data_IF_097476728965
#
_entry.id   IF_097476728965
#
_cell.length_a   1.000
_cell.length_b   1.000
_cell.length_c   1.000
_cell.angle_alpha   90.00
_cell.angle_beta   90.00
_cell.angle_gamma   90.00
#
_symmetry.space_group_name_H-M   'P 1'
#
loop_
_entity.id
_entity.type
_entity.pdbx_description
1 polymer ?
#
# COMPACT_ATOMS: atom_id res chain seq x y z
N UNK A 1 8.97 -16.57 2.32
CA UNK A 1 7.81 -16.68 1.56
C UNK A 1 7.90 -15.20 0.47
N UNK A 2 8.79 -15.73 -0.98
CA UNK A 2 8.85 -14.79 -1.80
C UNK A 2 7.36 -14.31 -2.58
N UNK A 3 7.77 -13.04 -3.26
CA UNK A 3 6.22 -12.61 -4.07
C UNK A 3 6.34 -13.93 -5.39
N UNK A 4 7.58 -14.27 -5.59
CA UNK A 4 7.34 -15.04 -6.74
C UNK A 4 6.63 -16.31 -6.37
N UNK A 5 6.98 -17.03 -5.00
CA UNK A 5 6.57 -18.07 -4.58
C UNK A 5 4.86 -17.83 -3.99
N UNK A 6 4.47 -16.83 -3.60
CA UNK A 6 3.32 -16.45 -3.18
C UNK A 6 2.63 -16.19 -4.51
N UNK A 7 3.16 -15.91 -5.58
CA UNK A 7 2.33 -15.68 -7.29
C UNK A 7 1.94 -17.79 -7.42
N UNK A 8 3.11 -17.94 -7.72
CA UNK A 8 3.56 -19.68 -7.95
C UNK A 8 2.75 -20.23 -6.98
N UNK A 9 2.15 -20.22 -5.73
CA UNK A 9 0.77 -20.83 -4.69
C UNK A 9 -0.48 -20.24 -5.37
N UNK A 10 -0.74 -19.43 -5.86
CA UNK A 10 -1.72 -19.31 -6.86
C UNK A 10 -2.55 -19.54 -7.91
N UNK A 11 -1.21 -19.77 -8.93
CA UNK A 11 -1.36 -21.10 -10.26
C UNK A 11 -1.41 -22.00 -9.93
N UNK A 12 -0.72 -22.79 -8.71
CA UNK A 12 -1.29 -24.05 -8.49
C UNK A 12 -3.24 -24.15 -8.02
N UNK A 13 -3.72 -22.88 -7.95
CA UNK A 13 -5.18 -22.50 -7.50
C UNK A 13 -6.27 -22.42 -8.72
N UNK A 14 -5.42 -22.51 -10.07
CA UNK A 14 -5.51 -22.40 -11.53
C UNK A 14 -5.98 -21.12 -11.71
N UNK A 15 -5.10 -20.04 -11.12
CA UNK A 15 -5.24 -18.69 -11.67
C UNK A 15 -3.96 -19.11 -12.84
N UNK A 16 -4.22 -18.29 -14.00
CA UNK A 16 -2.87 -18.14 -14.65
C UNK A 16 -2.21 -16.46 -14.09
N UNK A 17 -0.87 -16.85 -14.76
CA UNK A 17 0.57 -16.17 -13.70
C UNK A 17 -0.03 -14.38 -13.65
N UNK A 18 -0.48 -13.96 -14.81
CA UNK A 18 -1.12 -13.07 -14.42
C UNK A 18 -1.92 -12.67 -13.65
N UNK A 19 -3.42 -13.43 -13.57
CA UNK A 19 -4.15 -13.10 -12.39
C UNK A 19 -3.39 -13.49 -11.22
N UNK A 20 -2.76 -14.25 -10.74
CA UNK A 20 -1.92 -14.74 -9.81
C UNK A 20 -0.87 -13.57 -9.07
N UNK A 21 -0.17 -12.80 -9.74
CA UNK A 21 0.60 -11.39 -9.45
C UNK A 21 0.02 -10.59 -8.87
N UNK A 22 -1.58 -10.46 -9.64
CA UNK A 22 -2.24 -9.21 -8.91
C UNK A 22 -3.13 -9.50 -7.97
N UNK A 23 -3.65 -10.81 -8.01
CA UNK A 23 -4.21 -11.04 -6.69
C UNK A 23 -3.10 -11.69 -5.68
N UNK A 24 -1.90 -11.45 -5.81
CA UNK A 24 -1.39 -11.92 -4.67
C UNK A 24 -1.00 -10.32 -3.85
N UNK A 25 -0.69 -9.36 -4.95
CA UNK A 25 -0.77 -7.57 -5.05
C UNK A 25 -2.08 -6.90 -4.37
N UNK A 26 -3.39 -7.70 -4.86
CA UNK A 26 -4.19 -7.12 -3.92
C UNK A 26 -4.30 -7.45 -2.77
N UNK A 27 -3.97 -9.12 -2.25
CA UNK A 27 -4.57 -9.32 -1.21
C UNK A 27 -3.02 -8.62 0.03
N UNK A 28 -2.34 -8.68 -0.74
CA UNK A 28 -1.11 -7.51 0.22
C UNK A 28 -1.17 -6.85 1.03
N UNK A 29 -2.01 -5.92 -0.35
CA UNK A 29 -1.89 -4.31 0.05
C UNK A 29 -3.57 -3.80 -0.04
N UNK A 30 -4.68 -4.10 -0.19
CA UNK A 30 -5.93 -3.71 -0.46
C UNK A 30 -6.82 -4.38 -0.25
N UNK A 31 -6.75 -5.55 -0.67
CA UNK A 31 -7.97 -6.95 -0.13
C UNK A 31 -9.12 -6.72 -1.00
N UNK A 32 -8.97 -5.36 -1.52
CA UNK A 32 -10.10 -5.21 -2.80
C UNK A 32 -9.19 -4.31 -3.78
N UNK A 33 -9.98 -4.79 -5.16
CA UNK A 33 -9.74 -3.85 -6.68
C UNK A 33 -10.78 -3.86 -7.27
N UNK A 34 -10.95 -2.94 -8.06
CA UNK A 34 -11.49 -3.14 -9.48
C UNK A 34 -11.04 -3.33 -10.99
N UNK A 35 -12.53 -3.30 -11.58
CA UNK A 35 -11.56 -3.87 -13.23
C UNK A 35 -10.46 -3.08 -13.89
N UNK A 36 -10.92 -1.85 -13.51
CA UNK A 36 -10.00 -0.68 -13.97
C UNK A 36 -8.38 -1.37 -13.71
N UNK A 37 -8.05 -1.47 -12.17
CA UNK A 37 -6.87 -1.61 -11.77
C UNK A 37 -6.06 -2.91 -12.28
N UNK A 38 -7.00 -4.17 -12.64
CA UNK A 38 -6.88 -5.50 -13.67
C UNK A 38 -6.02 -4.93 -14.57
N UNK A 39 -6.76 -4.14 -15.48
CA UNK A 39 -7.09 -3.71 -17.06
C UNK A 39 -5.28 -2.87 -16.56
N UNK A 40 -5.01 -1.45 -16.54
CA UNK A 40 -4.36 -1.11 -16.35
C UNK A 40 -2.89 -2.09 -15.88
N UNK A 41 -3.09 -2.94 -14.71
CA UNK A 41 -1.94 -4.08 -14.45
C UNK A 41 -1.29 -4.87 -15.36
N UNK A 42 -2.67 -5.68 -16.01
CA UNK A 42 -2.53 -6.39 -17.47
C UNK A 42 -2.31 -6.09 -18.60
N UNK A 43 -2.00 -4.60 -18.63
CA UNK A 43 -1.93 -3.52 -19.76
C UNK A 43 -2.61 -4.40 -21.00
N UNK A 44 -4.27 -4.71 -20.64
CA UNK A 44 -5.22 -5.10 -21.30
C UNK A 44 -6.50 -3.62 -21.02
N UNK A 45 -7.14 -4.02 -22.73
CA UNK A 45 -8.69 -3.11 -22.81
C UNK A 45 -9.43 -3.62 -21.64
N UNK A 46 -10.49 -2.94 -20.93
CA UNK A 46 -11.70 -3.84 -20.55
C UNK A 46 -12.66 -4.65 -21.74
N UNK A 47 -12.97 -5.77 -21.30
CA UNK A 47 -13.44 -6.48 -21.94
C UNK A 47 -14.16 -7.67 -21.59
N UNK A 48 -14.55 -8.55 -22.64
CA UNK A 48 -14.38 -10.07 -22.03
C UNK A 48 -13.94 -11.06 -20.81
N UNK A 49 -12.60 -10.67 -21.63
CA UNK A 49 -11.13 -11.46 -21.10
C UNK A 49 -11.07 -10.95 -19.04
N UNK A 50 -11.47 -9.29 -18.77
CA UNK A 50 -11.42 -8.77 -17.54
C UNK A 50 -12.73 -9.23 -16.41
N UNK A 51 -13.75 -9.30 -17.40
CA UNK A 51 -15.56 -9.65 -16.53
C UNK A 51 -15.55 -11.60 -16.17
N UNK A 52 -15.17 -12.41 -17.56
CA UNK A 52 -15.01 -13.56 -17.31
C UNK A 52 -13.99 -13.74 -15.92
N UNK A 53 -12.88 -13.40 -15.32
CA UNK A 53 -11.78 -13.01 -14.80
C UNK A 53 -12.39 -13.04 -13.22
N UNK A 54 -13.32 -11.52 -12.79
CA UNK A 54 -13.97 -10.81 -11.79
C UNK A 54 -15.21 -11.95 -11.73
N UNK A 55 -15.99 -11.87 -12.95
CA UNK A 55 -17.37 -13.50 -12.80
C UNK A 55 -16.68 -14.71 -12.12
N UNK A 56 -15.81 -15.15 -13.12
CA UNK A 56 -15.20 -16.53 -12.03
C UNK A 56 -14.77 -16.31 -10.56
N UNK A 57 -13.91 -15.27 -10.16
CA UNK A 57 -13.86 -15.07 -8.71
C UNK A 57 -15.27 -14.88 -7.74
N UNK A 58 -16.19 -14.30 -8.20
CA UNK A 58 -17.50 -14.44 -7.93
C UNK A 58 -18.09 -15.40 -7.63
N UNK A 59 -18.30 -16.41 -8.49
CA UNK A 59 -18.62 -17.37 -8.84
C UNK A 59 -17.86 -19.04 -7.86
N UNK A 60 -16.84 -18.40 -8.23
CA UNK A 60 -15.55 -19.61 -6.61
C UNK A 60 -15.71 -19.17 -5.40
N UNK A 61 -16.93 -17.80 -5.23
CA UNK A 61 -16.42 -17.08 -3.66
C UNK A 61 -15.26 -17.18 -3.30
N UNK A 62 -14.81 -16.90 -4.15
CA UNK A 62 -13.27 -15.79 -3.65
C UNK A 62 -13.13 -14.84 -3.29
N UNK A 63 -14.79 -13.76 -4.08
CA UNK A 63 -14.27 -11.97 -3.99
C UNK A 63 -16.09 -12.03 -3.55
N UNK A 64 -16.42 -10.99 -3.27
CA UNK A 64 -17.62 -10.17 -2.91
C UNK A 64 -17.28 -9.10 -3.90
N UNK A 65 -19.28 -8.28 -4.16
CA UNK A 65 -19.35 -7.19 -4.64
C UNK A 65 -19.63 -6.16 -3.97
N UNK A 66 -19.13 -5.00 -3.82
CA UNK A 66 -19.72 -3.72 -3.25
C UNK A 66 -19.98 -2.69 -4.77
N UNK A 67 -21.92 -3.22 -4.83
CA UNK A 67 -22.01 -2.48 -5.91
C UNK A 67 -22.34 -0.95 -5.08
N UNK A 68 -21.23 0.18 -5.80
CA UNK A 68 -21.35 1.70 -5.81
C UNK A 68 -22.85 2.40 -5.74
N UNK A 69 -22.83 3.44 -5.52
CA UNK A 69 -24.11 4.11 -5.44
C UNK A 69 -24.53 4.57 -7.21
N UNK A 70 -23.30 5.20 -8.02
CA UNK A 70 -23.35 5.93 -8.94
C UNK A 70 -23.34 4.18 -10.48
N UNK A 71 -23.35 3.33 -9.94
CA UNK A 71 -24.07 1.79 -10.71
C UNK A 71 -22.88 1.36 -11.87
N UNK A 72 -21.29 1.92 -12.14
CA UNK A 72 -20.29 1.96 -13.12
C UNK A 72 -19.37 1.86 -12.40
N UNK A 73 -19.19 1.35 -10.97
CA UNK A 73 -17.76 0.94 -10.44
C UNK A 73 -18.23 0.18 -8.94
N UNK A 74 -17.71 -1.37 -9.61
CA UNK A 74 -17.85 -2.30 -9.21
C UNK A 74 -16.24 -2.79 -8.54
N UNK A 75 -16.45 -3.04 -6.96
CA UNK A 75 -15.79 -2.68 -6.16
C UNK A 75 -15.55 -4.37 -5.30
N UNK A 76 -14.36 -4.89 -6.06
CA UNK A 76 -14.47 -6.61 -5.53
C UNK A 76 -13.59 -6.23 -4.54
N UNK A 77 -13.61 -7.65 -3.58
CA UNK A 77 -13.18 -8.07 -2.02
C UNK A 77 -13.09 -9.01 -2.51
N UNK A 78 -11.96 -9.72 -2.26
CA UNK A 78 -11.19 -11.25 -1.92
C UNK A 78 -11.09 -11.43 -0.56
N UNK A 79 -11.50 -11.93 -0.10
CA UNK A 79 -12.24 -12.85 1.21
C UNK A 79 -11.86 -14.14 1.32
N UNK A 80 -11.04 -15.03 0.61
CA UNK A 80 -12.00 -16.49 0.55
C UNK A 80 -10.20 -17.01 1.22
N UNK A 81 -10.52 -17.64 2.70
CA UNK A 81 -9.06 -17.52 3.69
C UNK A 81 -8.23 -18.50 2.91
N UNK A 82 -8.40 -19.65 1.66
CA UNK A 82 -7.60 -20.47 1.39
C UNK A 82 -6.86 -19.90 0.35
N UNK A 83 -6.83 -18.60 -0.29
CA UNK A 83 -6.01 -17.92 -1.06
C UNK A 83 -4.89 -17.30 -0.17
N UNK A 84 -5.60 -16.27 1.09
CA UNK A 84 -5.01 -15.80 1.39
C UNK A 84 -3.80 -16.80 2.28
N UNK A 85 -4.28 -18.49 3.09
CA UNK A 85 -3.29 -19.02 3.67
C UNK A 85 -2.54 -19.41 2.39
N UNK A 86 -2.32 -19.66 0.97
CA UNK A 86 -1.52 -19.48 -0.23
C UNK A 86 -0.22 -18.76 -0.23
N UNK A 87 -0.20 -17.10 0.43
CA UNK A 87 0.24 -16.21 0.19
C UNK A 87 0.84 -16.23 1.42
N UNK A 88 0.57 -16.92 2.18
CA UNK A 88 1.04 -17.18 3.86
C UNK A 88 0.74 -16.21 5.31
N UNK A 89 -0.76 -15.54 5.01
CA UNK A 89 -1.21 -14.20 5.43
C UNK A 89 -2.56 -14.81 5.50
N UNK A 90 -2.80 -16.05 6.32
CA UNK A 90 -4.29 -16.73 6.93
C UNK A 90 -5.23 -15.83 7.85
N UNK A 91 -4.39 -14.61 8.60
CA UNK A 91 -5.37 -14.13 9.25
C UNK A 91 -5.41 -12.42 8.86
N UNK A 92 -4.89 -11.91 7.97
CA UNK A 92 -4.99 -10.69 7.24
C UNK A 92 -6.36 -10.17 7.40
N UNK A 93 -6.25 -8.68 7.73
CA UNK A 93 -7.45 -8.16 8.31
C UNK A 93 -7.92 -7.53 6.74
N UNK A 94 -7.46 -7.42 5.84
CA UNK A 94 -7.57 -7.10 4.57
C UNK A 94 -8.62 -8.28 3.81
N UNK A 95 -8.87 -9.42 4.04
CA UNK A 95 -9.73 -10.65 3.73
C UNK A 95 -11.39 -10.44 5.28
N UNK A 96 -11.24 -9.44 6.20
CA UNK A 96 -12.41 -9.51 6.42
C UNK A 96 -13.23 -8.16 5.60
N UNK A 97 -14.93 -8.02 5.86
CA UNK A 97 -15.13 -7.10 5.48
C UNK A 97 -14.92 -5.26 5.74
N UNK A 98 -15.46 -4.49 5.24
CA UNK A 98 -14.80 -3.22 5.30
C UNK A 98 -15.82 -2.41 5.35
N UNK A 99 -16.26 -1.38 5.76
CA UNK A 99 -16.82 -0.21 4.92
C UNK A 99 -16.89 0.52 4.15
N UNK A 100 -17.49 1.15 3.00
CA UNK A 100 -17.02 1.32 1.64
C UNK A 100 -16.06 2.59 1.84
N UNK A 101 -16.29 3.29 2.45
CA UNK A 101 -15.07 3.96 2.81
C UNK A 101 -13.86 3.91 3.10
N UNK A 102 -13.31 3.10 3.74
CA UNK A 102 -12.30 2.27 4.12
C UNK A 102 -11.72 1.15 2.80
N UNK A 103 -12.93 0.56 1.98
CA UNK A 103 -12.75 0.01 0.85
C UNK A 103 -11.84 1.15 -0.05
N UNK A 104 -12.36 2.35 -0.37
CA UNK A 104 -11.83 3.66 -1.17
C UNK A 104 -10.35 3.68 -0.77
N UNK A 105 -10.23 3.79 0.65
CA UNK A 105 -9.05 4.47 1.16
C UNK A 105 -7.64 3.11 0.52
N UNK A 106 -8.41 1.69 0.54
CA UNK A 106 -7.45 0.27 0.72
C UNK A 106 -7.38 0.79 -1.38
N UNK A 107 -8.01 0.98 -1.78
CA UNK A 107 -7.96 1.49 -3.64
C UNK A 107 -7.17 2.07 -3.95
N UNK A 108 -6.93 3.16 -3.11
CA UNK A 108 -6.01 4.57 -3.41
C UNK A 108 -4.77 3.92 -2.87
N UNK A 109 -4.39 3.10 -1.58
CA UNK A 109 -3.03 2.30 -2.01
C UNK A 109 -2.99 1.43 -2.67
N UNK A 110 -4.00 0.67 -3.44
CA UNK A 110 -3.68 -0.32 -4.40
C UNK A 110 -3.22 0.53 -5.68
N UNK A 111 -3.69 1.65 -6.12
CA UNK A 111 -3.44 2.30 -7.23
C UNK A 111 -2.49 3.02 -6.91
N UNK A 112 -1.38 3.29 -6.19
CA UNK A 112 0.06 3.50 -5.33
C UNK A 112 1.37 2.64 -5.89
N UNK A 113 0.46 1.55 -5.42
CA UNK A 113 1.38 0.13 -5.39
C UNK A 113 1.28 -0.42 -6.94
N UNK A 114 0.63 -0.15 -7.90
CA UNK A 114 0.41 -0.44 -9.34
C UNK A 114 0.78 0.62 -9.78
N UNK A 115 0.83 1.94 -9.68
CA UNK A 115 1.31 2.90 -10.78
C UNK A 115 3.17 3.02 -10.22
N UNK A 116 3.94 2.06 -9.29
CA UNK A 116 5.21 2.11 -9.08
C UNK A 116 5.59 0.52 -9.38
N UNK A 117 5.97 -0.04 -10.31
CA UNK A 117 6.14 -1.53 -10.89
C UNK A 117 7.48 -1.84 -10.78
N UNK A 118 8.13 -0.12 -10.60
CA UNK A 118 9.63 -0.23 -10.59
C UNK A 118 10.36 -0.16 -9.06
N UNK A 119 9.41 -0.56 -8.34
CA UNK A 119 9.58 -0.58 -6.91
C UNK A 119 9.23 -2.03 -6.38
N UNK A 120 9.91 -2.57 -5.34
CA UNK A 120 9.51 -3.85 -4.28
C UNK A 120 9.00 -3.04 -3.50
N UNK A 121 7.86 -3.63 -2.96
CA UNK A 121 6.71 -3.00 -1.73
C UNK A 121 6.47 -4.06 -1.02
N UNK A 122 6.83 -3.49 0.15
CA UNK A 122 7.04 -4.48 1.75
C UNK A 122 5.52 -4.28 1.93
N UNK A 123 4.75 -5.43 1.97
CA UNK A 123 3.12 -5.29 2.42
C UNK A 123 3.35 -5.45 3.78
N UNK A 124 3.69 -6.76 4.19
CA UNK A 124 3.63 -7.64 5.97
C UNK A 124 5.05 -7.13 7.01
N UNK A 125 4.31 -7.22 8.21
CA UNK A 125 5.08 -6.98 9.30
C UNK A 125 6.47 -7.96 8.76
N UNK A 126 6.30 -9.03 8.27
CA UNK A 126 7.69 -9.99 8.27
C UNK A 126 8.34 -9.53 6.86
N UNK A 127 7.98 -8.77 6.02
CA UNK A 127 8.69 -8.60 4.73
C UNK A 127 9.66 -7.28 5.33
N UNK A 128 8.84 -6.37 5.89
CA UNK A 128 9.04 -5.09 6.42
C UNK A 128 10.43 -5.40 7.76
N UNK A 129 10.48 -6.70 8.11
CA UNK A 129 11.11 -6.79 9.24
C UNK A 129 12.83 -7.59 8.44
N UNK A 130 11.98 -8.48 7.54
CA UNK A 130 13.30 -9.10 7.04
C UNK A 130 13.71 -8.10 6.37
N UNK A 131 13.86 -7.32 5.34
CA UNK A 131 14.14 -6.33 4.71
C UNK A 131 15.28 -5.25 5.50
N UNK A 132 14.53 -4.53 6.67
CA UNK A 132 15.08 -3.97 7.48
C UNK A 132 16.14 -4.27 8.08
N UNK A 133 15.80 -5.83 8.84
CA UNK A 133 16.65 -6.73 9.46
C UNK A 133 18.13 -6.99 8.47
N UNK A 134 18.07 -7.17 7.38
CA UNK A 134 19.08 -7.00 6.03
C UNK A 134 19.72 -6.04 6.33
N UNK A 135 19.45 -4.87 5.96
CA UNK A 135 19.71 -3.21 6.07
C UNK A 135 20.30 -3.22 7.39
N UNK A 136 20.21 -3.52 8.64
CA UNK A 136 20.70 -3.34 9.79
C UNK A 136 21.69 -3.95 10.48
N UNK A 137 22.17 -4.84 9.56
CA UNK A 137 23.53 -5.03 10.25
C UNK A 137 24.84 -3.98 10.14
N UNK A 138 24.20 -2.79 9.33
CA UNK A 138 25.52 -1.72 9.24
C UNK A 138 24.83 -0.42 10.21
N UNK A 139 23.52 -0.13 10.26
CA UNK A 139 22.91 1.05 10.84
C UNK A 139 22.05 1.27 11.60
N UNK A 140 20.79 0.21 11.68
CA UNK A 140 19.47 1.00 12.82
C UNK A 140 19.84 -0.66 13.58
N UNK A 141 19.12 -0.41 14.73
CA UNK A 141 18.79 -1.55 16.15
C UNK A 141 17.58 -1.62 15.50
N UNK A 142 17.63 -3.13 15.95
CA UNK A 142 15.83 -3.71 16.18
C UNK A 142 14.87 -2.59 17.04
N UNK A 143 15.33 -1.96 18.38
CA UNK A 143 14.35 -1.40 18.88
C UNK A 143 14.09 0.18 18.44
N UNK A 144 14.53 0.16 16.97
CA UNK A 144 14.39 1.82 16.36
C UNK A 144 13.40 1.51 15.36
N UNK A 145 13.14 0.30 15.21
CA UNK A 145 11.65 -0.02 14.21
C UNK A 145 10.94 0.72 14.76
N UNK A 146 9.69 1.31 13.83
CA UNK A 146 8.44 1.54 14.27
C UNK A 146 8.02 0.50 14.74
N UNK A 147 7.14 0.59 16.14
CA UNK A 147 6.84 -0.45 16.65
C UNK A 147 5.32 0.51 17.87
N UNK A 148 4.65 -0.74 18.74
CA UNK A 148 3.77 -0.95 19.51
C UNK A 148 3.91 -1.58 20.31
N UNK A 149 4.32 -1.46 21.84
CA UNK A 149 4.10 -2.14 22.44
C UNK A 149 2.81 -2.39 23.48
N UNK A 150 2.49 -3.96 23.27
CA UNK A 150 1.19 -4.19 24.48
C UNK A 150 1.23 -4.77 25.58
N UNK A 151 0.52 -4.50 26.64
CA UNK A 151 0.97 -5.40 27.83
C UNK A 151 1.69 -4.61 28.98
N UNK A 152 2.14 -5.45 30.51
CA UNK A 152 2.84 -5.47 30.78
C UNK A 152 3.65 -6.48 31.20
N UNK A 153 4.78 -6.30 31.88
CA UNK A 153 5.48 -7.47 32.47
C UNK A 153 5.43 -8.62 31.46
N UNK A 154 5.84 -9.81 31.96
CA UNK A 154 5.74 -11.19 30.92
C UNK A 154 4.46 -11.41 30.08
N UNK A 155 3.47 -10.40 30.06
CA UNK A 155 3.03 -10.46 28.76
C UNK A 155 2.84 -9.14 27.71
N UNK A 156 4.07 -8.86 27.79
CA UNK A 156 4.63 -7.80 26.86
C UNK A 156 4.26 -8.26 25.26
N UNK A 157 3.82 -7.86 24.34
CA UNK A 157 3.64 -7.99 23.38
C UNK A 157 4.32 -7.01 22.31
N UNK A 158 5.26 -7.10 21.67
CA UNK A 158 5.41 -5.96 20.66
C UNK A 158 5.39 -6.30 19.08
N UNK A 159 4.41 -4.88 18.68
CA UNK A 159 4.44 -4.91 16.95
C UNK A 159 5.03 -4.36 16.38
N UNK A 160 5.35 -4.53 15.16
CA UNK A 160 6.31 -3.58 14.68
C UNK A 160 5.70 -3.10 13.40
N UNK A 161 5.73 -2.21 12.45
CA UNK A 161 5.31 -1.74 11.50
C UNK A 161 3.50 -1.43 11.70
N UNK A 162 3.27 -0.96 12.95
CA UNK A 162 1.58 -1.21 13.25
C UNK A 162 0.62 -0.35 12.39
N UNK A 163 1.30 0.60 11.22
CA UNK A 163 0.53 1.18 11.04
C UNK A 163 0.24 0.33 9.46
N UNK A 164 0.48 -0.51 9.28
CA UNK A 164 0.62 -1.68 8.06
C UNK A 164 0.49 -1.14 6.81
N UNK A 165 1.39 0.37 6.07
CA UNK A 165 1.07 0.73 5.33
C UNK A 165 2.46 0.16 4.50
N UNK A 166 2.38 -0.03 2.98
CA UNK A 166 3.21 -0.01 1.88
C UNK A 166 4.36 0.26 2.36
N UNK A 167 5.61 -0.11 2.12
CA UNK A 167 7.09 0.75 1.74
C UNK A 167 7.39 0.41 0.61
N UNK A 168 7.86 1.58 -0.34
CA UNK A 168 8.45 0.78 -1.30
C UNK A 168 9.61 0.70 -1.48
N UNK A 169 10.57 -0.04 -1.94
CA UNK A 169 12.20 0.17 -2.07
C UNK A 169 12.20 -0.39 -3.32
N UNK A 170 13.32 1.22 -4.11
CA UNK A 170 13.74 0.78 -5.51
C UNK A 170 14.48 -0.18 -5.34
N UNK A 171 14.97 -0.48 -6.75
CA UNK A 171 15.76 -1.51 -7.25
C UNK A 171 17.50 -1.34 -6.57
N UNK A 172 17.48 -0.19 -6.15
CA UNK A 172 19.06 0.18 -5.42
C UNK A 172 19.04 -0.62 -3.99
N UNK A 173 17.98 -0.82 -3.31
CA UNK A 173 17.99 -1.10 -2.55
C UNK A 173 18.21 -0.18 -1.22
N UNK A 174 18.78 0.94 -1.11
CA UNK A 174 18.05 2.15 -0.59
C UNK A 174 17.69 3.51 -0.59
N UNK A 175 16.97 3.61 -1.88
CA UNK A 175 15.52 4.49 -1.98
C UNK A 175 14.40 4.23 -1.39
N UNK A 176 14.10 4.44 -0.14
CA UNK A 176 12.61 4.15 0.53
C UNK A 176 11.65 5.17 0.33
N UNK A 177 10.02 4.80 -0.10
CA UNK A 177 8.71 5.20 -0.11
C UNK A 177 8.35 4.99 1.14
N UNK A 178 7.91 5.62 1.78
CA UNK A 178 7.01 5.47 2.64
C UNK A 178 5.65 5.83 2.91
N UNK A 179 4.66 5.25 2.62
CA UNK A 179 3.27 5.82 2.12
C UNK A 179 2.45 6.05 3.29
N UNK A 180 1.69 6.99 3.68
CA UNK A 180 1.27 7.31 4.33
C UNK A 180 -0.85 8.24 4.08
N UNK A 181 -1.81 7.06 3.99
CA UNK A 181 -3.22 7.69 3.72
C UNK A 181 -3.68 8.92 4.46
N UNK A 182 -4.06 9.85 3.90
CA UNK A 182 -4.78 11.38 4.51
C UNK A 182 -5.69 10.99 4.98
N UNK A 183 -6.80 10.78 6.07
CA UNK A 183 -7.86 10.34 6.42
C UNK A 183 -8.61 10.82 7.66
N UNK A 184 -8.21 12.30 7.66
CA UNK A 184 -8.91 13.43 8.18
C UNK A 184 -8.59 14.90 7.89
N UNK A 185 -9.34 15.68 8.17
CA UNK A 185 -8.92 16.93 7.89
C UNK A 185 -7.56 17.60 8.62
N UNK A 186 -7.24 17.16 9.74
CA UNK A 186 -6.35 17.33 10.56
C UNK A 186 -5.35 16.14 10.58
N UNK A 187 -3.86 16.98 10.75
CA UNK A 187 -2.54 15.72 11.23
C UNK A 187 -2.64 14.61 12.44
N UNK A 188 -3.62 14.27 12.75
CA UNK A 188 -3.73 13.99 14.71
C UNK A 188 -3.02 12.82 14.77
N UNK A 189 -3.48 11.85 13.25
CA UNK A 189 -2.46 10.44 13.32
C UNK A 189 -1.46 10.61 12.93
N UNK A 190 -0.82 11.99 12.25
CA UNK A 190 -0.05 11.50 10.89
C UNK A 190 1.48 12.22 12.09
N UNK A 191 1.15 12.87 13.17
CA UNK A 191 2.12 13.00 14.15
C UNK A 191 3.02 12.29 14.90
N UNK A 192 2.11 11.02 15.43
CA UNK A 192 2.52 9.90 15.80
C UNK A 192 3.20 8.46 15.06
N UNK A 193 3.03 8.52 13.52
CA UNK A 193 3.24 8.33 12.31
C UNK A 193 4.84 8.82 12.57
N UNK A 194 4.85 10.05 12.32
CA UNK A 194 6.52 10.52 11.78
C UNK A 194 7.28 10.25 13.08
N UNK A 195 6.86 10.14 14.23
CA UNK A 195 7.51 10.39 15.65
C UNK A 195 7.89 8.29 15.75
N UNK A 196 7.15 7.68 15.44
CA UNK A 196 7.37 6.39 15.76
C UNK A 196 8.55 5.64 14.28
N UNK A 197 8.41 6.33 13.13
CA UNK A 197 9.26 6.28 12.35
C UNK A 197 10.82 6.93 11.91
N UNK A 198 10.88 8.31 12.97
CA UNK A 198 11.95 8.84 13.13
C UNK A 198 13.22 8.31 13.46
N UNK A 199 13.47 7.08 13.76
CA UNK A 199 14.62 6.41 14.13
C UNK A 199 15.41 6.01 13.14
N UNK A 200 14.36 5.09 12.14
CA UNK A 200 14.35 4.45 11.20
C UNK A 200 14.87 5.20 9.90
N UNK A 201 14.07 6.48 10.06
CA UNK A 201 14.50 7.28 8.88
C UNK A 201 15.81 8.12 9.00
N UNK A 202 16.02 8.49 10.01
CA UNK A 202 17.15 8.75 10.34
C UNK A 202 18.66 7.95 9.46
N UNK A 203 18.55 6.42 9.94
CA UNK A 203 19.34 5.86 9.67
C UNK A 203 19.51 5.26 7.97
N UNK A 204 18.34 5.73 7.54
CA UNK A 204 18.00 5.18 5.55
C UNK A 204 18.87 6.22 4.73
N UNK A 205 19.76 6.28 4.14
CA UNK A 205 20.39 6.79 3.04
C UNK A 205 19.16 7.67 2.11
N UNK A 206 18.37 7.30 1.48
CA UNK A 206 16.89 8.07 0.81
C UNK A 206 15.66 7.54 1.21
N UNK A 207 15.54 8.05 1.40
CA UNK A 207 13.33 7.96 1.80
C UNK A 207 12.69 9.25 1.42
N UNK A 208 11.36 9.00 1.08
CA UNK A 208 10.57 10.00 0.85
C UNK A 208 9.16 9.52 1.83
N UNK A 209 8.56 10.65 2.56
CA UNK A 209 7.18 10.15 2.81
C UNK A 209 5.66 10.46 1.53
N UNK A 210 5.50 9.70 1.12
CA UNK A 210 3.77 10.06 0.11
C UNK A 210 2.72 10.06 0.69
N UNK A 211 2.12 11.10 0.91
CA UNK A 211 0.49 11.26 1.02
C UNK A 211 0.38 10.97 0.28
N UNK A 212 -0.99 10.01 0.48
CA UNK A 212 -2.28 9.25 -0.72
C UNK A 212 -3.52 10.06 0.38
N UNK A 213 -3.67 10.76 -0.84
CA UNK A 213 -4.83 12.16 -0.68
C UNK A 213 -5.82 11.82 -1.04
N UNK A 214 -7.34 11.39 -0.42
CA UNK A 214 -9.01 11.47 -0.77
C UNK A 214 -8.90 12.79 -1.91
N UNK A 215 -9.72 12.50 -3.07
CA UNK A 215 -10.02 14.11 -3.25
C UNK A 215 -11.15 15.12 -2.48
N UNK A 216 -11.76 14.88 -1.42
CA UNK A 216 -12.31 15.21 -0.21
C UNK A 216 -11.35 15.92 0.47
N UNK A 217 -10.28 15.39 1.12
CA UNK A 217 -9.29 16.11 2.01
C UNK A 217 -8.12 16.48 1.28
N UNK A 218 -8.22 17.59 -0.10
CA UNK A 218 -6.73 18.12 -0.88
C UNK A 218 -6.96 19.34 -0.09
N UNK A 219 -7.81 19.78 0.66
CA UNK A 219 -7.39 21.18 1.60
C UNK A 219 -6.88 21.03 2.77
N UNK A 220 -6.87 19.34 3.18
CA UNK A 220 -5.90 19.49 4.32
C UNK A 220 -4.51 19.35 4.09
N UNK A 221 -3.77 19.34 3.11
CA UNK A 221 -1.79 18.62 2.62
C UNK A 221 -1.41 19.84 3.03
N UNK A 222 -1.97 21.11 3.22
CA UNK A 222 -1.27 21.98 3.74
C UNK A 222 -0.90 22.29 5.06
N UNK A 223 -1.75 21.28 5.90
CA UNK A 223 -1.80 20.98 7.52
C UNK A 223 -0.71 19.80 7.48
N UNK A 224 -1.03 18.90 6.64
CA UNK A 224 -0.17 17.72 6.67
C UNK A 224 1.42 17.91 6.49
N UNK A 225 1.73 18.69 5.43
CA UNK A 225 3.30 19.62 5.09
C UNK A 225 3.44 20.07 6.21
N UNK A 226 2.57 21.27 7.04
CA UNK A 226 3.03 21.92 8.15
C UNK A 226 3.49 21.08 9.17
N UNK A 227 2.57 19.60 9.26
CA UNK A 227 3.13 18.97 10.47
C UNK A 227 4.61 18.12 10.32
N UNK A 228 4.52 17.84 8.95
CA UNK A 228 5.87 17.24 8.56
C UNK A 228 7.14 18.13 9.11
N UNK A 229 6.95 19.53 8.38
CA UNK A 229 8.16 20.64 8.47
C UNK A 229 8.32 21.08 10.26
N UNK A 230 7.24 20.33 11.12
CA UNK A 230 7.59 21.09 12.74
C UNK A 230 8.00 19.47 12.89
N UNK A 231 7.94 18.53 12.67
CA UNK A 231 8.33 17.54 13.03
C UNK A 231 9.65 17.04 12.85
N UNK A 232 9.93 17.45 11.19
CA UNK A 232 11.20 17.60 10.44
C UNK A 232 12.25 18.28 11.13
N UNK A 233 12.14 19.40 11.85
CA UNK A 233 13.05 20.62 12.65
C UNK A 233 13.32 19.60 14.13
N UNK A 234 12.66 19.15 14.70
CA UNK A 234 12.94 17.80 15.71
C UNK A 234 13.47 16.95 15.63
N UNK A 235 13.39 16.14 14.65
CA UNK A 235 13.60 14.38 13.83
C UNK A 235 14.92 14.57 13.31
N UNK A 236 15.05 15.75 12.20
CA UNK A 236 15.78 15.30 10.69
C UNK A 236 17.00 16.56 10.98
N UNK A 237 17.45 17.47 11.47
CA UNK A 237 17.80 18.92 11.83
C UNK A 237 19.16 18.92 10.27
N UNK A 238 19.54 17.56 9.50
CA UNK A 238 20.23 17.53 8.31
C UNK A 238 19.72 17.62 6.86
N UNK A 239 18.25 17.00 6.45
CA UNK A 239 17.96 16.68 5.46
C UNK A 239 16.92 17.93 4.60
N UNK A 240 16.62 19.39 5.30
CA UNK A 240 15.47 20.15 5.13
C UNK A 240 15.32 20.44 3.65
N UNK A 241 16.02 19.68 2.91
CA UNK A 241 16.01 20.24 1.45
C UNK A 241 15.65 19.15 0.40
N UNK A 242 13.96 19.15 0.08
CA UNK A 242 13.17 18.33 -0.89
C UNK A 242 11.75 18.56 -1.11
N UNK A 243 11.44 19.60 -0.92
CA UNK A 243 10.07 20.04 -1.49
C UNK A 243 10.05 20.13 -3.18
N UNK A 244 9.50 19.32 -3.99
CA UNK A 244 9.64 19.03 -4.92
C UNK A 244 8.26 18.81 -5.68
N UNK A 245 7.45 19.65 -5.71
CA UNK A 245 6.31 20.20 -6.48
C UNK A 245 5.99 19.45 -7.26
N UNK A 246 5.43 18.03 -7.64
CA UNK A 246 5.00 17.71 -8.99
C UNK A 246 3.23 18.32 -9.51
N UNK A 247 3.36 19.03 -10.11
CA UNK A 247 2.12 19.80 -10.60
C UNK A 247 2.11 18.69 -11.91
N UNK A 248 1.38 18.25 -12.07
CA UNK A 248 0.50 17.42 -13.31
C UNK A 248 -0.62 19.05 -14.10
N UNK A 249 0.31 18.85 -15.13
CA UNK A 249 -0.28 20.01 -16.08
C UNK A 249 0.14 19.19 -17.46
N UNK A 250 -1.47 18.13 -17.62
CA UNK A 250 -1.31 17.40 -18.86
C UNK A 250 -1.96 18.78 -20.23
N UNK A 251 -1.11 19.26 -20.81
CA UNK A 251 -1.50 20.04 -21.88
C UNK A 251 -2.59 19.14 -23.14
N UNK A 252 -3.61 19.21 -23.38
CA UNK A 252 -4.38 18.53 -24.49
C UNK A 252 -4.20 19.52 -25.66
N UNK A 253 -3.08 19.18 -26.43
CA UNK A 253 -3.29 19.57 -27.78
C UNK A 253 -4.34 18.79 -28.61
N UNK A 254 -5.63 19.79 -29.10
CA UNK A 254 -6.14 19.17 -30.51
C UNK A 254 -5.43 19.29 -31.42
N UNK A 255 -5.62 18.46 -32.16
CA UNK A 255 -5.16 18.59 -33.97
C UNK A 255 -6.62 18.67 -34.59
N UNK A 256 -7.23 19.63 -35.07
CA UNK A 256 -8.67 19.87 -35.74
C UNK A 256 -7.52 19.59 -37.07
N UNK A 257 -8.15 18.32 -38.02
CA UNK A 257 -8.86 18.79 -39.00
C UNK A 257 -8.23 20.06 -39.57
N UNK A 258 -7.79 20.09 -40.90
CA UNK A 258 -8.34 20.37 -42.04
C UNK A 258 -8.14 19.08 -43.39
#
# INVERSE_FOLDING_TARGET
MTFEERAAALTTKGFTDRQARFLVTVMLHSGVCMDRQYCAFAGIRHGQKTSDFFDGLVRLRAATVYRCAHGRARIFHVHRRSLYEAIGEPDSRLRRPTPIARAVERLMVLDTVLASSDMTWLATERDKLAHFSLLLKSRVNREELPQLTFGKGAAKTIRYFPDRQPIGVAGDGRTHVFTYVVNRDVPVDFRPFLRRHAALLRGLPRWTVRLIVPKHLQKAVGLYEGAWREGARCAFPRQTSCAGTSSNASASQRERRD
#
